data_IF_359500515817
#
_entry.id   IF_359500515817
#
_cell.length_a   1.000
_cell.length_b   1.000
_cell.length_c   1.000
_cell.angle_alpha   90.00
_cell.angle_beta   90.00
_cell.angle_gamma   90.00
#
_symmetry.space_group_name_H-M   'P 1'
#
loop_
_entity.id
_entity.type
_entity.pdbx_description
1 polymer ?
#
# COMPACT_ATOMS: atom_id res chain seq x y z
N UNK A 1 3.28 25.12 -9.23
CA UNK A 1 1.98 24.15 -9.42
C UNK A 1 1.38 23.77 -10.73
N UNK A 2 1.60 24.72 -11.86
CA UNK A 2 0.76 24.44 -13.17
C UNK A 2 2.25 23.61 -13.83
N UNK A 3 3.17 24.49 -13.78
CA UNK A 3 5.04 23.81 -14.53
C UNK A 3 5.47 22.00 -13.81
N UNK A 4 4.69 21.75 -13.23
CA UNK A 4 5.10 20.18 -12.42
C UNK A 4 4.05 19.60 -12.87
N UNK A 5 2.88 19.88 -13.12
CA UNK A 5 1.81 19.31 -13.53
C UNK A 5 1.83 18.86 -15.56
N UNK A 6 2.53 19.81 -16.23
CA UNK A 6 3.28 19.44 -17.50
C UNK A 6 4.37 18.58 -17.35
N UNK A 7 4.69 18.32 -16.59
CA UNK A 7 5.62 17.10 -16.40
C UNK A 7 5.30 15.58 -16.12
N UNK A 8 4.39 15.79 -15.08
CA UNK A 8 2.93 14.86 -14.92
C UNK A 8 2.70 14.03 -16.34
N UNK A 9 2.34 15.21 -17.37
CA UNK A 9 1.70 14.72 -19.10
C UNK A 9 2.90 14.33 -19.89
N UNK A 10 4.25 14.04 -19.55
CA UNK A 10 5.14 13.72 -20.30
C UNK A 10 5.51 11.78 -20.19
N UNK A 11 5.20 12.36 -18.44
CA UNK A 11 5.24 10.31 -18.08
C UNK A 11 3.74 9.80 -18.36
N UNK A 12 2.70 10.79 -18.49
CA UNK A 12 1.61 9.82 -19.01
C UNK A 12 1.56 9.44 -20.40
N UNK A 13 1.81 10.24 -21.54
CA UNK A 13 2.54 9.98 -22.57
C UNK A 13 3.33 9.03 -22.98
N UNK A 14 4.30 8.78 -22.38
CA UNK A 14 5.50 7.70 -22.16
C UNK A 14 4.58 6.25 -21.82
N UNK A 15 3.56 6.34 -20.59
CA UNK A 15 2.98 5.27 -20.63
C UNK A 15 1.92 5.02 -21.73
N UNK A 16 1.45 5.74 -22.06
CA UNK A 16 0.59 5.44 -23.45
C UNK A 16 1.09 4.96 -24.35
N UNK A 17 2.38 5.23 -24.88
CA UNK A 17 3.16 4.59 -25.78
C UNK A 17 3.50 2.98 -25.69
N UNK A 18 4.16 2.74 -24.54
CA UNK A 18 4.22 1.56 -24.04
C UNK A 18 2.87 0.58 -23.90
N UNK A 19 2.17 0.98 -23.24
CA UNK A 19 0.94 0.88 -23.27
C UNK A 19 0.16 -0.12 -24.80
N UNK A 20 0.38 0.50 -25.81
CA UNK A 20 0.39 0.53 -27.51
C UNK A 20 1.29 -0.40 -27.63
N UNK A 21 2.52 -0.67 -27.47
CA UNK A 21 3.41 -1.62 -27.43
C UNK A 21 2.82 -2.68 -26.86
N UNK A 22 2.45 -2.79 -26.04
CA UNK A 22 1.90 -4.00 -25.11
C UNK A 22 0.88 -4.75 -25.85
N UNK A 23 -0.33 -3.66 -25.89
CA UNK A 23 -1.53 -4.05 -26.54
C UNK A 23 -0.50 -4.75 -28.20
N UNK A 24 0.02 -4.42 -28.80
CA UNK A 24 0.62 -4.60 -30.29
C UNK A 24 1.00 -6.31 -29.49
N UNK A 25 2.31 -6.36 -29.08
CA UNK A 25 3.07 -7.61 -28.38
C UNK A 25 1.61 -8.62 -28.64
N UNK A 26 0.75 -8.06 -27.59
CA UNK A 26 -0.37 -9.55 -27.31
C UNK A 26 -0.81 -9.72 -28.70
N UNK A 27 -1.32 -8.80 -29.53
CA UNK A 27 -1.64 -9.10 -30.59
C UNK A 27 -1.32 -10.10 -31.91
N UNK A 28 -0.38 -9.97 -31.85
CA UNK A 28 0.40 -10.87 -32.46
C UNK A 28 1.20 -12.64 -31.97
N UNK A 29 1.17 -12.07 -30.78
CA UNK A 29 1.16 -13.73 -29.87
C UNK A 29 0.59 -14.60 -30.55
N UNK A 30 1.18 -15.76 -31.16
CA UNK A 30 0.44 -16.95 -31.92
C UNK A 30 -0.35 -17.64 -30.72
N UNK A 31 0.57 -17.64 -29.60
CA UNK A 31 0.15 -19.01 -28.46
C UNK A 31 -1.11 -18.45 -28.04
N UNK A 32 -1.83 -17.30 -28.12
CA UNK A 32 -3.06 -16.57 -27.22
C UNK A 32 -3.85 -16.84 -27.99
N UNK A 33 -4.86 -17.52 -27.21
CA UNK A 33 -5.96 -17.90 -27.68
C UNK A 33 -6.79 -16.57 -27.72
N UNK A 34 -7.90 -15.99 -28.11
CA UNK A 34 -8.88 -14.97 -28.76
C UNK A 34 -9.25 -14.44 -27.72
N UNK A 35 -9.54 -15.09 -26.53
CA UNK A 35 -10.65 -14.72 -25.62
C UNK A 35 -9.46 -13.90 -24.23
N UNK A 36 -8.31 -14.90 -24.47
CA UNK A 36 -7.35 -14.69 -23.48
C UNK A 36 -6.47 -13.57 -23.84
N UNK A 37 -6.00 -13.20 -25.06
CA UNK A 37 -5.94 -12.08 -25.75
C UNK A 37 -6.89 -10.61 -24.99
N UNK A 38 -8.04 -11.06 -25.08
CA UNK A 38 -9.40 -9.87 -25.01
C UNK A 38 -9.26 -9.48 -23.71
N UNK A 39 -8.80 -10.26 -22.36
CA UNK A 39 -8.80 -10.17 -21.57
C UNK A 39 -7.46 -9.15 -20.94
N UNK A 40 -6.11 -9.75 -21.40
CA UNK A 40 -5.00 -9.13 -21.53
C UNK A 40 -4.75 -7.76 -21.79
N UNK A 41 -5.41 -7.83 -23.22
CA UNK A 41 -5.57 -6.54 -23.47
C UNK A 41 -6.48 -4.93 -22.77
N UNK A 42 -7.56 -6.43 -22.15
CA UNK A 42 -8.06 -5.25 -21.62
C UNK A 42 -7.51 -4.66 -20.09
N UNK A 43 -7.07 -5.47 -19.73
CA UNK A 43 -6.03 -5.08 -18.06
C UNK A 43 -5.40 -4.12 -18.69
N UNK A 44 -4.68 -4.27 -19.69
CA UNK A 44 -3.11 -3.07 -20.18
C UNK A 44 -4.33 -1.54 -20.22
N UNK A 45 -5.31 -1.59 -21.31
CA UNK A 45 -6.34 -0.31 -21.01
C UNK A 45 -6.94 0.11 -19.61
N UNK A 46 -7.38 -0.56 -18.75
CA UNK A 46 -7.61 -0.40 -17.42
C UNK A 46 -6.50 0.33 -16.76
N UNK A 47 -5.49 -0.24 -16.85
CA UNK A 47 -4.39 0.24 -16.16
C UNK A 47 -3.64 1.33 -17.22
N UNK A 48 -4.09 1.80 -17.86
CA UNK A 48 -3.30 3.58 -18.26
C UNK A 48 -4.67 3.90 -18.19
N UNK A 49 -5.72 4.02 -18.02
CA UNK A 49 -6.88 4.85 -17.67
C UNK A 49 -7.39 5.05 -16.93
N UNK A 50 -6.77 3.95 -15.67
CA UNK A 50 -7.00 4.43 -14.37
C UNK A 50 -5.41 5.28 -13.94
N UNK A 51 -4.17 5.66 -14.56
CA UNK A 51 -3.54 6.77 -14.44
C UNK A 51 -4.07 7.70 -15.42
N UNK A 52 -4.49 7.59 -16.47
CA UNK A 52 -5.27 9.53 -16.92
C UNK A 52 -6.05 9.94 -16.05
N UNK A 53 -6.87 9.04 -15.24
CA UNK A 53 -8.07 9.32 -14.36
C UNK A 53 -7.64 9.89 -13.22
N UNK A 54 -6.59 9.57 -12.71
CA UNK A 54 -5.53 10.03 -11.59
C UNK A 54 -4.67 11.29 -11.90
N UNK A 55 -4.52 11.52 -12.96
CA UNK A 55 -3.97 12.62 -13.38
C UNK A 55 -4.93 13.49 -13.74
N UNK A 56 -6.37 13.66 -14.00
CA UNK A 56 -7.29 14.25 -14.42
C UNK A 56 -7.77 14.85 -13.20
N UNK A 57 -8.30 13.97 -12.19
CA UNK A 57 -8.55 14.31 -11.21
C UNK A 57 -7.47 15.13 -10.68
N UNK A 58 -6.00 15.16 -10.19
CA UNK A 58 -5.22 15.59 -10.01
C UNK A 58 -5.07 16.97 -10.81
N UNK A 59 -5.18 17.08 -12.17
CA UNK A 59 -5.14 18.44 -12.48
C UNK A 59 -6.79 19.51 -11.99
N UNK A 60 -7.60 18.82 -11.75
CA UNK A 60 -9.15 19.77 -11.48
C UNK A 60 -8.57 19.92 -9.86
N UNK A 61 -7.94 19.49 -9.25
CA UNK A 61 -7.33 20.08 -8.02
C UNK A 61 -6.96 20.88 -7.99
N UNK A 62 -6.14 21.18 -8.92
CA UNK A 62 -5.09 22.48 -8.85
C UNK A 62 -5.62 23.76 -9.12
N UNK A 63 -7.03 23.41 -10.06
CA UNK A 63 -7.59 25.15 -10.45
C UNK A 63 -8.75 25.26 -9.52
N UNK A 64 -9.15 24.12 -9.05
CA UNK A 64 -10.39 24.48 -7.54
C UNK A 64 -9.63 24.62 -6.42
N UNK A 65 -10.23 25.40 -5.62
CA UNK A 65 -10.05 25.15 -3.90
C UNK A 65 -9.80 23.62 -3.71
N UNK A 66 -8.59 23.30 -2.85
CA UNK A 66 -8.67 21.71 -2.71
C UNK A 66 -9.08 21.22 -2.25
N UNK A 67 -10.04 20.33 -2.47
CA UNK A 67 -11.17 19.55 -1.93
C UNK A 67 -10.24 17.77 -1.70
N UNK A 68 -10.06 17.98 -0.71
CA UNK A 68 -9.15 16.58 0.48
C UNK A 68 -9.98 15.52 -0.36
N UNK A 69 -11.42 15.19 -0.51
CA UNK A 69 -11.95 14.08 -1.59
C UNK A 69 -11.25 13.96 -2.70
N UNK A 70 -11.23 15.00 -3.58
CA UNK A 70 -10.31 14.80 -4.85
C UNK A 70 -8.74 14.42 -4.99
N UNK A 71 -8.16 14.56 -3.93
CA UNK A 71 -6.97 13.89 -3.40
C UNK A 71 -6.77 12.32 -3.23
N UNK A 72 -8.05 12.38 -2.61
CA UNK A 72 -7.98 10.67 -1.90
C UNK A 72 -8.56 10.05 -3.39
N UNK A 73 -9.87 10.32 -4.36
CA UNK A 73 -9.82 9.55 -5.22
C UNK A 73 -8.78 9.68 -6.53
N UNK A 74 -7.94 10.50 -6.73
CA UNK A 74 -6.53 10.28 -7.12
C UNK A 74 -5.84 9.50 -6.79
N UNK A 75 -5.67 9.18 -5.51
CA UNK A 75 -4.93 8.23 -5.16
C UNK A 75 -5.40 6.56 -5.13
N UNK A 76 -6.69 6.72 -5.24
CA UNK A 76 -7.21 5.59 -5.30
C UNK A 76 -7.31 5.17 -6.66
N UNK A 77 -7.44 5.79 -7.77
CA UNK A 77 -7.27 5.65 -9.18
C UNK A 77 -5.45 4.99 -9.49
N UNK A 78 -4.71 5.45 -8.53
CA UNK A 78 -3.05 5.25 -8.92
C UNK A 78 -2.66 4.19 -8.19
N UNK A 79 -3.78 4.15 -7.19
CA UNK A 79 -3.35 2.07 -6.26
C UNK A 79 -3.71 1.46 -7.43
N UNK A 80 -5.14 1.56 -7.90
CA UNK A 80 -5.72 0.72 -8.53
C UNK A 80 -5.07 0.14 -10.16
N UNK A 81 -4.32 1.38 -10.44
CA UNK A 81 -3.36 0.99 -11.62
C UNK A 81 -1.73 0.66 -10.94
N UNK A 82 -1.33 0.77 -10.54
CA UNK A 82 -0.44 -0.15 -9.90
C UNK A 82 -0.86 -1.44 -9.45
N UNK A 83 -2.04 -1.83 -9.29
CA UNK A 83 -2.72 -3.29 -9.06
C UNK A 83 -2.62 -3.81 -10.39
N UNK A 84 -3.19 -3.27 -11.58
CA UNK A 84 -3.22 -3.77 -12.70
C UNK A 84 -1.74 -3.77 -13.00
N UNK A 85 -0.53 -3.61 -12.75
CA UNK A 85 0.44 -3.41 -13.59
C UNK A 85 1.33 -4.65 -12.98
N UNK A 86 0.96 -5.16 -12.07
CA UNK A 86 1.12 -6.49 -11.29
C UNK A 86 1.22 -7.23 -12.10
N UNK A 87 -0.63 -7.27 -12.40
CA UNK A 87 -1.42 -8.64 -13.09
C UNK A 87 -0.44 -8.47 -14.45
N UNK A 88 -0.53 -7.01 -15.25
CA UNK A 88 0.04 -7.36 -16.43
C UNK A 88 1.36 -8.03 -16.74
N UNK A 89 2.78 -7.68 -15.40
CA UNK A 89 3.56 -7.98 -15.53
C UNK A 89 3.36 -9.62 -15.15
N UNK A 90 2.93 -10.01 -14.53
CA UNK A 90 2.34 -11.58 -14.69
C UNK A 90 2.26 -12.17 -15.75
N UNK A 91 0.96 -11.29 -16.55
CA UNK A 91 0.69 -12.14 -18.16
C UNK A 91 1.70 -12.31 -18.80
N UNK A 92 2.71 -11.23 -18.76
CA UNK A 92 3.97 -10.83 -19.48
C UNK A 92 5.05 -11.87 -19.19
N UNK A 93 5.01 -12.01 -17.80
CA UNK A 93 5.89 -12.99 -17.58
C UNK A 93 5.89 -14.69 -18.23
N UNK A 94 5.21 -15.14 -18.32
CA UNK A 94 4.54 -16.39 -18.90
C UNK A 94 5.17 -16.74 -20.24
N UNK A 95 5.51 -15.52 -20.91
CA UNK A 95 6.18 -15.91 -21.97
C UNK A 95 7.87 -15.84 -21.97
N UNK A 96 8.57 -15.98 -21.15
CA UNK A 96 9.95 -15.36 -20.99
C UNK A 96 10.69 -15.38 -21.69
N UNK A 97 10.01 -14.23 -22.79
CA UNK A 97 10.77 -13.86 -24.30
C UNK A 97 11.57 -12.95 -24.14
N UNK A 98 12.60 -12.29 -24.61
CA UNK A 98 13.38 -10.87 -24.85
C UNK A 98 12.10 -10.00 -25.11
N UNK A 99 11.26 -10.06 -25.47
CA UNK A 99 10.69 -8.80 -25.94
C UNK A 99 9.82 -8.73 -24.41
N UNK A 100 9.49 -9.78 -24.03
CA UNK A 100 7.99 -9.47 -22.94
C UNK A 100 9.14 -8.95 -21.34
N UNK A 101 10.28 -9.63 -21.29
CA UNK A 101 10.93 -8.83 -20.52
C UNK A 101 11.32 -7.28 -20.56
N UNK A 102 11.83 -7.03 -21.75
CA UNK A 102 11.84 -5.57 -22.25
C UNK A 102 11.05 -4.50 -21.92
N UNK A 103 9.61 -5.46 -22.07
CA UNK A 103 8.26 -4.52 -22.19
C UNK A 103 8.19 -4.18 -20.63
N UNK A 104 7.90 -5.18 -19.92
CA UNK A 104 7.93 -5.55 -18.35
C UNK A 104 8.75 -4.42 -17.91
N UNK A 105 10.35 -4.27 -17.96
CA UNK A 105 11.32 -3.37 -17.60
C UNK A 105 10.76 -2.34 -18.09
N UNK A 106 10.54 -1.92 -19.05
CA UNK A 106 10.16 -0.50 -19.83
C UNK A 106 8.47 -0.13 -18.93
N UNK A 107 7.51 -0.86 -18.62
CA UNK A 107 6.82 0.26 -18.26
C UNK A 107 6.51 0.33 -16.57
N UNK A 108 7.65 -0.92 -15.96
CA UNK A 108 8.01 -0.67 -14.27
C UNK A 108 8.61 0.86 -14.43
N UNK A 109 9.70 0.52 -15.12
CA UNK A 109 10.18 1.89 -15.09
C UNK A 109 9.43 3.26 -15.40
N UNK A 110 8.66 3.58 -16.37
CA UNK A 110 7.70 4.49 -16.61
C UNK A 110 6.65 4.70 -15.77
N UNK A 111 6.19 3.72 -15.46
CA UNK A 111 5.14 3.52 -14.50
C UNK A 111 5.92 4.12 -12.52
N UNK A 112 7.12 3.55 -12.64
CA UNK A 112 7.86 4.44 -11.29
C UNK A 112 8.01 5.65 -11.38
N UNK A 113 8.32 6.49 -12.31
CA UNK A 113 8.48 7.83 -12.74
C UNK A 113 7.34 8.78 -12.67
N UNK A 114 6.50 8.16 -13.41
CA UNK A 114 4.82 8.68 -13.12
C UNK A 114 4.27 8.48 -11.90
N UNK A 115 4.64 7.39 -11.07
CA UNK A 115 4.13 7.18 -9.84
C UNK A 115 4.87 8.19 -8.75
N UNK A 116 6.35 8.58 -8.66
CA UNK A 116 7.24 9.38 -7.71
C UNK A 116 6.51 11.03 -8.24
N UNK A 117 6.60 11.17 -9.52
CA UNK A 117 6.06 12.79 -9.95
C UNK A 117 4.30 12.58 -9.20
N UNK A 118 3.74 11.63 -9.06
CA UNK A 118 2.20 12.02 -8.71
C UNK A 118 2.22 12.39 -6.82
N UNK A 119 3.10 11.29 -6.61
CA UNK A 119 3.17 11.28 -4.80
C UNK A 119 3.83 12.63 -4.51
N UNK A 120 4.45 13.00 -5.34
CA UNK A 120 5.59 14.57 -4.91
C UNK A 120 4.36 15.32 -5.27
N UNK A 121 3.26 15.86 -6.04
CA UNK A 121 1.92 16.67 -6.03
C UNK A 121 1.23 16.73 -5.19
N UNK A 122 0.64 15.06 -4.83
CA UNK A 122 -0.62 15.29 -4.31
C UNK A 122 0.03 15.03 -2.64
N UNK A 123 1.16 15.06 -2.52
CA UNK A 123 1.61 15.37 -0.72
C UNK A 123 1.69 16.94 -0.97
N UNK A 124 2.05 17.61 -1.58
CA UNK A 124 2.31 19.62 -2.05
C UNK A 124 1.12 19.87 -1.41
N UNK A 125 0.02 18.82 -1.98
CA UNK A 125 -1.74 19.63 -1.96
C UNK A 125 -2.60 19.19 -0.44
N UNK A 126 -1.76 18.13 -0.10
CA UNK A 126 -1.80 18.07 1.68
C UNK A 126 -2.06 19.09 2.38
N UNK A 127 -2.77 19.63 3.03
CA UNK A 127 -2.61 20.49 4.01
C UNK A 127 -1.50 19.61 4.87
N UNK A 128 -0.40 21.04 4.91
CA UNK A 128 0.88 20.99 5.72
C UNK A 128 0.07 20.31 7.24
N UNK A 129 0.12 19.22 7.87
CA UNK A 129 -0.36 18.92 8.76
C UNK A 129 0.62 19.85 10.08
N UNK A 130 0.41 20.61 10.74
CA UNK A 130 0.88 21.42 11.67
C UNK A 130 1.20 19.62 12.35
N UNK A 131 2.45 19.22 12.07
CA UNK A 131 2.88 18.28 12.80
C UNK A 131 2.27 18.53 14.75
N UNK A 132 1.14 18.04 14.83
CA UNK A 132 0.87 17.78 16.21
C UNK A 132 1.65 17.19 16.77
N UNK A 133 2.57 17.43 17.83
CA UNK A 133 3.08 15.75 18.13
C UNK A 133 2.27 15.30 18.95
N UNK A 134 2.67 13.86 18.61
CA UNK A 134 1.59 12.61 18.64
C UNK A 134 1.21 13.10 20.34
N UNK A 135 0.28 13.40 21.20
CA UNK A 135 0.27 13.61 22.46
C UNK A 135 0.49 11.87 23.15
N UNK A 136 -0.54 11.16 22.46
CA UNK A 136 -0.44 9.57 22.90
C UNK A 136 0.10 8.72 21.73
N UNK A 137 0.76 7.64 22.47
CA UNK A 137 1.03 6.58 21.39
C UNK A 137 0.27 5.41 21.53
N UNK A 138 -0.81 5.26 22.52
CA UNK A 138 -1.79 4.28 22.25
C UNK A 138 -2.94 4.92 22.89
N UNK A 139 -3.89 4.45 22.18
CA UNK A 139 -5.29 5.45 22.62
C UNK A 139 -6.69 4.34 22.87
N UNK A 140 -6.61 4.59 24.19
CA UNK A 140 -7.61 3.53 25.08
C UNK A 140 -9.02 4.01 24.58
N UNK A 141 -9.82 3.59 23.58
CA UNK A 141 -10.73 3.79 22.90
C UNK A 141 -12.02 3.55 23.66
N UNK A 142 -11.81 2.14 24.49
CA UNK A 142 -12.72 1.56 25.48
C UNK A 142 -12.38 0.99 26.36
N UNK A 143 -12.71 0.13 27.55
CA UNK A 143 -12.32 -1.16 28.11
C UNK A 143 -12.20 -2.18 27.43
N UNK A 144 -12.97 -2.73 26.06
CA UNK A 144 -12.45 -3.30 25.46
C UNK A 144 -11.48 -3.12 23.93
N UNK A 145 -11.34 -1.81 23.50
CA UNK A 145 -10.61 -1.57 22.77
C UNK A 145 -9.74 -0.24 22.44
N UNK A 146 -8.54 -0.79 21.81
CA UNK A 146 -6.80 0.23 21.72
C UNK A 146 -6.44 0.44 19.95
N UNK A 147 -6.52 1.76 19.69
CA UNK A 147 -5.87 2.00 18.98
C UNK A 147 -4.59 2.40 19.05
N UNK A 148 -3.56 1.96 18.22
CA UNK A 148 -2.49 2.50 18.34
C UNK A 148 -2.12 3.25 16.79
N UNK A 149 -1.97 4.43 16.80
CA UNK A 149 -1.83 5.77 15.44
C UNK A 149 -0.01 5.70 15.00
N UNK A 150 0.13 6.13 13.89
CA UNK A 150 1.34 6.10 13.57
C UNK A 150 2.04 7.09 14.12
N UNK A 151 2.93 7.04 14.17
CA UNK A 151 4.07 8.37 15.18
C UNK A 151 4.36 9.53 14.40
N UNK A 152 3.96 9.07 12.62
CA UNK A 152 3.99 10.40 11.72
C UNK A 152 2.79 10.86 11.59
N UNK A 153 1.89 10.28 10.92
CA UNK A 153 0.39 11.14 10.64
C UNK A 153 -0.62 10.81 11.80
N UNK A 154 -0.33 10.25 12.57
CA UNK A 154 -1.62 10.03 13.74
C UNK A 154 -2.68 9.49 12.96
N UNK A 155 -3.10 8.62 11.99
CA UNK A 155 -4.02 7.65 11.58
C UNK A 155 -3.81 6.31 12.18
N UNK A 156 -4.54 6.08 12.63
CA UNK A 156 -4.21 4.37 13.11
C UNK A 156 -3.99 3.76 12.50
N UNK A 157 -2.78 2.71 12.43
CA UNK A 157 -2.03 1.74 12.18
C UNK A 157 -2.05 0.75 12.69
N UNK A 158 -2.69 0.17 13.60
CA UNK A 158 -2.76 -0.61 14.95
C UNK A 158 -3.97 -0.62 15.64
N UNK A 159 -5.19 -1.93 15.34
CA UNK A 159 -5.72 -2.17 16.51
C UNK A 159 -6.36 -3.10 17.13
N UNK A 160 -6.60 -2.96 18.69
CA UNK A 160 -6.61 -4.02 18.96
C UNK A 160 -8.33 -4.14 20.13
N UNK A 161 -9.15 -5.11 19.48
CA UNK A 161 -10.69 -5.33 20.01
C UNK A 161 -10.76 -6.80 20.23
N UNK A 162 -11.80 -6.63 21.68
CA UNK A 162 -12.31 -7.95 21.72
C UNK A 162 -13.45 -7.66 21.03
N UNK A 163 -13.74 -8.98 20.46
CA UNK A 163 -15.23 -8.94 19.53
C UNK A 163 -14.98 -10.35 18.66
N UNK A 164 -15.84 -10.27 17.90
CA UNK A 164 -15.95 -11.71 16.69
C UNK A 164 -14.52 -11.49 15.77
N UNK A 165 -13.93 -12.53 15.25
CA UNK A 165 -12.88 -12.17 14.36
C UNK A 165 -13.77 -12.56 13.26
N UNK A 166 -13.08 -12.52 11.83
CA UNK A 166 -13.53 -12.12 10.58
C UNK A 166 -14.66 -14.01 10.50
N UNK A 167 -14.23 -15.02 11.08
CA UNK A 167 -14.45 -16.15 10.42
C UNK A 167 -14.76 -16.95 11.81
N UNK A 168 -14.95 -16.10 13.13
CA UNK A 168 -15.04 -16.87 14.08
C UNK A 168 -16.36 -16.55 15.01
N UNK A 169 -16.81 -17.90 15.69
CA UNK A 169 -18.04 -17.64 16.21
C UNK A 169 -17.85 -17.03 17.58
N UNK A 170 -16.93 -17.26 18.08
CA UNK A 170 -16.45 -16.86 19.52
C UNK A 170 -16.14 -15.69 19.81
N UNK A 171 -16.26 -14.92 21.02
CA UNK A 171 -14.89 -13.63 21.22
C UNK A 171 -14.04 -13.91 21.34
N UNK A 172 -13.12 -13.20 20.98
CA UNK A 172 -11.61 -13.63 20.80
C UNK A 172 -11.13 -12.11 20.34
N UNK A 173 -9.78 -11.85 21.16
CA UNK A 173 -8.77 -10.59 20.92
C UNK A 173 -8.62 -10.64 19.55
N UNK A 174 -9.30 -9.23 18.76
CA UNK A 174 -8.94 -8.96 17.51
C UNK A 174 -8.05 -8.18 17.14
N UNK A 175 -6.67 -8.96 16.88
CA UNK A 175 -5.77 -7.54 16.13
C UNK A 175 -5.84 -7.21 14.89
N UNK A 176 -5.72 -6.40 14.05
CA UNK A 176 -5.82 -5.38 12.92
C UNK A 176 -4.11 -4.52 12.80
N UNK A 177 -3.33 -5.11 11.91
CA UNK A 177 -2.24 -4.16 11.99
C UNK A 177 -2.62 -3.81 10.17
N UNK A 178 -1.10 -3.40 9.27
CA UNK A 178 -1.02 -2.99 8.22
C UNK A 178 -1.33 -4.13 7.35
N UNK A 179 -0.31 -5.49 7.56
CA UNK A 179 -0.31 -6.51 6.68
C UNK A 179 -1.04 -7.40 7.37
N UNK A 180 -1.25 -7.60 8.30
CA UNK A 180 -1.96 -8.72 9.05
C UNK A 180 -3.26 -8.55 9.85
N UNK A 181 -3.81 -9.33 9.51
CA UNK A 181 -5.27 -9.65 10.47
C UNK A 181 -5.71 -10.75 10.98
N UNK A 182 -6.11 -11.15 12.34
CA UNK A 182 -5.87 -12.24 13.30
C UNK A 182 -6.67 -12.24 14.18
N UNK A 183 -7.54 -13.41 14.79
CA UNK A 183 -7.84 -13.79 16.45
C UNK A 183 -6.88 -14.15 17.38
N UNK A 184 -6.90 -13.64 18.49
CA UNK A 184 -6.47 -14.55 19.94
C UNK A 184 -7.58 -14.84 20.65
N UNK A 185 -7.07 -15.50 21.44
CA UNK A 185 -7.43 -16.43 22.21
C UNK A 185 -8.02 -14.91 23.48
N UNK A 186 -9.73 -15.19 23.61
CA UNK A 186 -9.92 -13.67 24.89
C UNK A 186 -9.21 -13.12 25.93
N UNK A 187 -8.44 -14.67 26.73
CA UNK A 187 -8.22 -14.69 27.94
C UNK A 187 -6.95 -13.95 27.69
N UNK A 188 -6.17 -14.19 26.64
CA UNK A 188 -4.94 -13.19 26.54
C UNK A 188 -5.24 -11.32 26.47
N UNK A 189 -6.20 -11.21 26.27
CA UNK A 189 -6.50 -9.51 26.18
C UNK A 189 -5.95 -9.05 27.92
N UNK A 190 -6.30 -9.52 28.92
CA UNK A 190 -5.97 -9.29 30.18
C UNK A 190 -4.54 -9.26 29.97
N UNK A 191 -3.55 -9.63 29.54
CA UNK A 191 -1.77 -9.66 29.35
C UNK A 191 -1.76 -8.58 29.06
N UNK A 192 -2.14 -8.07 27.46
CA UNK A 192 -1.88 -7.29 26.64
C UNK A 192 -2.74 -5.72 27.00
N UNK A 193 -3.59 -5.83 27.52
CA UNK A 193 -4.32 -4.53 28.18
C UNK A 193 -3.57 -4.18 28.95
N UNK A 194 -3.21 -4.48 30.24
CA UNK A 194 -1.94 -4.09 30.84
C UNK A 194 -0.20 -3.63 30.48
N UNK A 195 0.07 -4.51 29.03
CA UNK A 195 0.95 -3.78 28.37
C UNK A 195 0.87 -2.87 27.63
N UNK A 196 -0.30 -2.62 27.23
CA UNK A 196 -0.84 -1.06 26.56
C UNK A 196 -1.25 -0.16 27.41
N UNK A 197 -2.12 -0.66 28.57
CA UNK A 197 -1.75 0.50 29.72
C UNK A 197 -0.87 1.58 30.32
N UNK A 198 0.34 0.57 29.78
CA UNK A 198 1.71 0.78 30.64
C UNK A 198 2.58 1.67 29.74
N UNK A 199 1.72 1.72 28.36
CA UNK A 199 2.53 2.41 26.89
C UNK A 199 4.11 2.18 26.74
N UNK A 200 3.59 -0.02 27.09
CA UNK A 200 5.27 -0.28 26.50
C UNK A 200 4.83 -0.98 25.15
N UNK A 201 5.30 -0.17 23.97
CA UNK A 201 4.93 -0.92 23.01
C UNK A 201 5.80 -1.84 22.22
N UNK A 202 7.46 -2.05 22.93
CA UNK A 202 8.34 -3.19 22.76
C UNK A 202 7.84 -4.52 23.69
N UNK A 203 7.15 -4.49 24.45
CA UNK A 203 5.79 -5.46 25.20
C UNK A 203 4.82 -5.89 24.43
N UNK A 204 4.28 -4.86 23.92
CA UNK A 204 3.29 -5.15 22.47
C UNK A 204 3.74 -6.14 21.19
N UNK A 205 4.74 -5.80 20.97
CA UNK A 205 5.55 -6.22 19.86
C UNK A 205 6.47 -7.60 20.09
N UNK A 206 6.56 -7.29 21.24
CA UNK A 206 7.21 -8.93 21.91
C UNK A 206 6.10 -10.04 22.20
N UNK A 207 4.64 -9.22 22.71
CA UNK A 207 3.62 -10.21 23.11
C UNK A 207 3.06 -11.15 21.59
N UNK A 208 3.12 -9.82 20.53
CA UNK A 208 2.76 -10.46 19.04
C UNK A 208 3.49 -11.40 18.92
N UNK A 209 4.81 -11.57 19.19
CA UNK A 209 6.01 -12.51 18.83
C UNK A 209 5.39 -13.51 19.47
N UNK A 210 5.15 -13.52 20.51
CA UNK A 210 5.05 -14.87 21.56
C UNK A 210 3.75 -15.62 20.88
N UNK A 211 2.79 -14.74 20.43
CA UNK A 211 1.50 -15.33 20.26
C UNK A 211 0.57 -15.12 18.91
N UNK A 212 1.35 -14.99 18.12
CA UNK A 212 0.65 -14.56 16.90
C UNK A 212 1.73 -15.06 15.62
N UNK A 213 3.01 -14.34 15.62
CA UNK A 213 3.79 -13.80 14.02
C UNK A 213 4.57 -13.45 14.75
N UNK A 214 6.02 -14.46 14.20
CA UNK A 214 7.51 -14.38 14.45
C UNK A 214 8.04 -13.01 14.48
N UNK A 215 7.39 -12.07 13.20
CA UNK A 215 7.82 -10.96 12.98
C UNK A 215 6.97 -9.54 13.97
N UNK A 216 6.19 -9.76 14.78
CA UNK A 216 5.82 -9.38 16.10
C UNK A 216 4.41 -8.25 15.32
N UNK A 217 4.37 -6.92 15.63
CA UNK A 217 3.05 -5.84 15.47
C UNK A 217 3.88 -5.50 13.79
N UNK A 218 3.29 -5.76 12.59
CA UNK A 218 3.68 -5.51 11.59
C UNK A 218 4.19 -4.26 11.16
N UNK A 219 3.35 -3.11 12.02
CA UNK A 219 3.48 -1.79 11.63
C UNK A 219 4.95 -0.72 12.72
N UNK A 220 5.55 -2.15 13.72
CA UNK A 220 6.42 -1.50 14.38
C UNK A 220 7.88 -1.57 14.00
N UNK A 221 8.32 -0.74 14.96
CA UNK A 221 9.83 -0.42 13.88
C UNK A 221 10.80 -0.66 15.53
N UNK A 222 11.11 -1.40 15.98
CA UNK A 222 12.28 -2.33 16.85
C UNK A 222 13.16 -1.13 17.42
N UNK A 223 14.08 -0.48 16.22
CA UNK A 223 14.90 0.82 16.62
C UNK A 223 14.54 2.12 16.82
N UNK A 224 13.23 2.28 16.77
CA UNK A 224 12.59 3.27 16.32
C UNK A 224 11.90 3.48 17.67
N UNK A 225 11.92 2.28 18.20
CA UNK A 225 10.28 2.27 19.50
C UNK A 225 9.32 2.94 19.13
N UNK A 226 8.45 2.62 17.85
CA UNK A 226 7.67 3.72 17.11
C UNK A 226 6.95 2.37 16.06
N UNK A 227 5.44 3.22 16.00
CA UNK A 227 4.45 2.55 14.69
C UNK A 227 4.20 3.31 13.88
N UNK A 228 4.40 3.06 12.52
CA UNK A 228 4.45 3.24 11.26
C UNK A 228 2.95 2.84 10.37
N UNK A 229 1.58 3.93 10.10
CA UNK A 229 0.88 3.10 9.27
C UNK A 229 1.31 2.65 7.64
N UNK A 230 1.17 1.91 6.84
CA UNK A 230 1.48 1.22 5.68
C UNK A 230 2.46 2.77 4.79
N UNK A 231 2.10 3.59 4.64
CA UNK A 231 2.55 4.46 3.87
C UNK A 231 3.54 5.13 5.02
N UNK A 232 3.80 5.53 5.95
CA UNK A 232 5.17 5.68 6.63
C UNK A 232 6.01 4.78 6.75
N UNK A 233 5.76 3.46 6.71
CA UNK A 233 6.32 2.77 6.90
C UNK A 233 6.72 1.79 5.36
N UNK A 234 6.56 2.83 4.28
CA UNK A 234 6.96 2.37 3.25
C UNK A 234 7.11 0.91 2.93
N UNK A 235 5.79 0.25 3.14
CA UNK A 235 5.50 -1.01 3.17
C UNK A 235 5.46 -1.63 1.99
N UNK A 236 6.63 -2.89 1.44
CA UNK A 236 6.26 -3.18 0.28
C UNK A 236 6.36 -4.55 -0.04
N UNK A 237 5.26 -5.25 -0.52
CA UNK A 237 5.76 -6.46 -0.82
C UNK A 237 6.56 -7.08 -1.73
N UNK A 238 6.54 -8.23 -1.63
CA UNK A 238 8.27 -8.74 -2.78
C UNK A 238 7.68 -10.03 -3.03
N UNK A 239 8.07 -10.36 -4.10
CA UNK A 239 7.39 -11.37 -4.88
C UNK A 239 8.25 -12.17 -5.35
N UNK A 240 8.02 -14.00 -4.78
CA UNK A 240 8.90 -14.59 -5.76
C UNK A 240 8.07 -16.03 -6.86
N UNK A 241 8.46 -15.86 -8.18
CA UNK A 241 7.68 -16.60 -8.77
C UNK A 241 6.55 -16.10 -9.43
N UNK A 242 6.21 -15.21 -9.33
CA UNK A 242 4.76 -14.40 -9.76
C UNK A 242 3.88 -14.64 -7.79
N UNK A 243 4.64 -15.53 -7.39
CA UNK A 243 3.71 -15.82 -5.77
C UNK A 243 4.08 -14.74 -4.47
N UNK A 244 3.09 -14.16 -3.80
CA UNK A 244 3.66 -13.39 -2.39
C UNK A 244 4.75 -14.08 -2.02
N UNK A 245 5.72 -13.57 -1.59
CA UNK A 245 6.72 -14.13 -0.77
C UNK A 245 6.57 -13.39 0.82
N UNK A 246 7.17 -12.35 0.93
CA UNK A 246 7.02 -11.94 2.39
C UNK A 246 6.88 -9.95 1.83
N UNK A 247 6.83 -9.38 2.78
CA UNK A 247 6.30 -7.39 2.91
C UNK A 247 7.28 -7.13 4.18
N UNK A 248 8.51 -6.54 3.10
CA UNK A 248 9.32 -5.95 4.07
C UNK A 248 8.59 -4.01 4.56
N UNK A 249 9.01 -3.56 5.68
CA UNK A 249 8.81 -2.54 6.35
C UNK A 249 9.81 -1.76 6.31
N UNK A 250 9.84 -0.38 5.71
CA UNK A 250 11.10 0.84 5.77
C UNK A 250 10.53 1.76 6.74
N UNK A 251 11.29 2.26 7.68
CA UNK A 251 10.78 3.35 8.78
C UNK A 251 11.02 4.89 7.75
N UNK A 252 10.89 6.12 8.45
CA UNK A 252 10.79 7.00 7.85
C UNK A 252 12.68 7.37 8.07
N UNK A 253 13.24 6.58 9.46
CA UNK A 253 14.90 6.73 9.76
C UNK A 253 15.64 5.26 8.65
N UNK A 254 15.28 4.78 7.73
CA UNK A 254 15.69 3.85 7.09
C UNK A 254 15.71 2.68 7.64
N UNK A 255 15.63 2.21 8.87
CA UNK A 255 15.30 0.56 9.25
C UNK A 255 14.14 -0.15 8.49
N UNK A 256 14.95 -1.39 8.22
CA UNK A 256 14.70 -1.93 7.67
C UNK A 256 13.91 -3.54 8.18
N UNK A 257 12.72 -4.34 8.26
CA UNK A 257 12.72 -5.66 8.20
C UNK A 257 11.45 -5.92 7.02
N UNK A 258 11.66 -7.55 7.28
CA UNK A 258 10.22 -8.40 6.83
C UNK A 258 9.24 -7.92 8.20
N UNK A 259 7.69 -8.01 7.52
CA UNK A 259 6.91 -7.73 8.60
C UNK A 259 5.70 -8.54 8.39
N UNK A 260 5.95 -9.00 7.49
CA UNK A 260 4.64 -10.19 6.99
C UNK A 260 5.89 -11.43 6.49
N UNK A 261 5.60 -12.61 6.41
CA UNK A 261 5.84 -13.73 5.57
C UNK A 261 5.06 -14.66 5.69
#
# INVERSE_FOLDING_TARGET
>A
MLEKIWDLRDYVQELEDITEDIVNYLKFLKDLDESTRNIWTSDVKEFFSNTVSAWEVLTTITEEESNLKNIDDSKSFLYAARNRLSLIISQLNIFQSRKSSMLIEKIEIAFKECWDAFWINLNELLPKEDFVKPTEIILKVSDLEYHLPCSVCSKIAVKFKIGFGRLDEKESLVFRGITLETSLRVELSNVLYKILEDDDLIGVHNFMKKYHSPEGVDAYCPECDKLYCWEHYNAKEEYDDGFYDCTYGECPKGHKRMIDD
#
